data_IF_873712589399
#
_entry.id   IF_873712589399
#
_cell.length_a   1.000
_cell.length_b   1.000
_cell.length_c   1.000
_cell.angle_alpha   90.00
_cell.angle_beta   90.00
_cell.angle_gamma   90.00
#
_symmetry.space_group_name_H-M   'P 1'
#
loop_
_entity.id
_entity.type
_entity.pdbx_description
1 polymer ?
#
# COMPACT_ATOMS: atom_id res chain seq x y z
N UNK A 1 -12.47 19.21 4.79
CA UNK A 1 -11.66 17.90 4.73
C UNK A 1 -10.67 17.28 5.11
N UNK A 2 -11.32 16.00 5.77
CA UNK A 2 -10.59 15.17 6.50
C UNK A 2 -8.97 14.86 6.64
N UNK A 3 -8.13 15.26 7.50
CA UNK A 3 -6.31 14.34 7.32
C UNK A 3 -6.93 12.81 6.86
N UNK A 4 -6.90 12.27 5.67
CA UNK A 4 -6.83 11.04 5.46
C UNK A 4 -5.57 10.35 6.19
N UNK A 5 -4.75 10.69 6.99
CA UNK A 5 -4.11 10.39 7.88
C UNK A 5 -4.09 10.19 9.12
N UNK A 6 -5.78 10.76 9.72
CA UNK A 6 -6.28 10.78 10.87
C UNK A 6 -6.87 9.51 11.16
N UNK A 7 -6.54 8.38 12.34
CA UNK A 7 -7.07 7.62 12.48
C UNK A 7 -8.17 7.42 12.95
N UNK A 8 -9.29 7.68 12.62
CA UNK A 8 -10.65 7.25 12.86
C UNK A 8 -11.65 6.13 13.07
N UNK A 9 -11.37 4.91 12.68
CA UNK A 9 -11.47 3.93 12.22
C UNK A 9 -11.54 2.53 13.25
N UNK A 10 -11.85 2.09 13.69
CA UNK A 10 -12.10 0.93 14.56
C UNK A 10 -12.01 0.00 13.56
N UNK A 11 -10.98 -1.68 14.13
CA UNK A 11 -10.61 -2.47 13.65
C UNK A 11 -12.18 -3.33 12.75
N UNK A 12 -13.04 -3.62 13.90
CA UNK A 12 -14.96 -3.77 13.40
C UNK A 12 -15.59 -2.45 12.18
N UNK A 13 -14.96 -1.72 12.34
CA UNK A 13 -15.17 -0.84 11.37
C UNK A 13 -15.26 -1.16 10.05
N UNK A 14 -13.66 -1.30 10.20
CA UNK A 14 -12.88 -1.75 9.07
C UNK A 14 -12.63 -3.02 8.07
N UNK A 15 -13.18 -4.04 9.26
CA UNK A 15 -13.66 -5.35 9.00
C UNK A 15 -14.70 -5.50 8.38
N UNK A 16 -15.74 -4.66 8.29
CA UNK A 16 -17.38 -4.65 7.76
C UNK A 16 -16.97 -3.57 6.86
N UNK A 17 -16.43 -2.62 6.44
CA UNK A 17 -16.33 -1.92 5.23
C UNK A 17 -15.46 -2.62 3.90
N UNK A 18 -14.47 -3.58 4.71
CA UNK A 18 -14.40 -4.46 3.73
C UNK A 18 -14.95 -6.07 3.08
N UNK A 19 -15.79 -6.27 3.96
CA UNK A 19 -16.39 -7.52 4.21
C UNK A 19 -15.62 -9.00 4.48
N UNK A 20 -14.82 -8.13 5.47
CA UNK A 20 -13.65 -9.38 6.15
C UNK A 20 -14.10 -9.57 7.36
N UNK A 21 -13.43 -10.40 7.81
CA UNK A 21 -13.75 -11.25 9.44
C UNK A 21 -12.49 -10.17 10.28
N UNK A 22 -12.67 -9.58 11.56
CA UNK A 22 -11.57 -8.71 12.10
C UNK A 22 -10.61 -9.51 12.52
N UNK A 23 -10.47 -10.89 12.67
CA UNK A 23 -9.03 -12.05 12.50
C UNK A 23 -8.46 -12.10 11.51
N UNK A 24 -8.97 -11.84 9.91
CA UNK A 24 -8.40 -11.66 8.97
C UNK A 24 -7.71 -10.64 8.78
N UNK A 25 -7.67 -9.26 9.46
CA UNK A 25 -7.19 -8.07 9.66
C UNK A 25 -5.80 -8.27 10.74
N UNK A 26 -6.64 -8.44 11.86
CA UNK A 26 -5.50 -8.93 12.37
C UNK A 26 -3.87 -9.63 12.32
N UNK A 27 -4.24 -10.66 11.00
CA UNK A 27 -3.29 -11.50 10.46
C UNK A 27 -2.50 -10.84 9.67
N UNK A 28 -3.38 -9.79 8.70
CA UNK A 28 -2.76 -9.38 7.88
C UNK A 28 -1.53 -8.29 8.66
N UNK A 29 -2.00 -7.53 9.78
CA UNK A 29 -0.90 -6.68 10.98
C UNK A 29 -0.41 -7.61 11.19
N UNK A 30 -0.43 -8.87 11.65
CA UNK A 30 0.46 -9.87 11.89
C UNK A 30 1.91 -10.04 11.24
N UNK A 31 1.01 -10.58 9.86
CA UNK A 31 2.32 -10.33 8.69
C UNK A 31 2.75 -9.06 8.19
N UNK A 32 2.84 -8.08 9.01
CA UNK A 32 3.14 -6.35 8.55
C UNK A 32 2.86 -5.70 7.41
N UNK A 33 1.18 -6.29 6.69
CA UNK A 33 1.45 -5.65 5.61
C UNK A 33 0.62 -4.33 5.50
N UNK A 34 0.08 -4.08 6.89
CA UNK A 34 -0.13 -3.00 7.22
C UNK A 34 0.33 -2.84 8.66
N UNK A 35 0.37 -1.60 9.26
CA UNK A 35 0.38 -0.94 10.41
C UNK A 35 -0.23 0.11 10.92
N UNK A 36 -1.37 -0.04 11.60
CA UNK A 36 -2.49 0.84 11.97
C UNK A 36 -2.01 1.23 13.22
N UNK A 37 -2.38 3.08 13.08
CA UNK A 37 -1.99 3.80 13.98
C UNK A 37 -2.56 3.49 15.51
N UNK A 38 -1.44 3.46 16.73
CA UNK A 38 -2.22 3.16 17.85
C UNK A 38 -2.43 4.74 18.89
N UNK A 39 -3.34 4.93 19.04
CA UNK A 39 -3.81 5.93 20.23
C UNK A 39 -4.73 5.45 21.24
N UNK A 40 -4.04 5.68 22.53
CA UNK A 40 -4.50 5.52 23.89
C UNK A 40 -4.97 3.78 23.78
N UNK A 41 -4.08 3.02 23.32
CA UNK A 41 -4.45 1.98 23.52
C UNK A 41 -4.95 1.12 22.41
N UNK A 42 -5.38 1.85 21.87
CA UNK A 42 -6.24 1.47 20.52
C UNK A 42 -5.71 1.48 19.39
N UNK A 43 -5.67 0.26 18.62
CA UNK A 43 -5.65 0.41 16.94
C UNK A 43 -6.96 1.43 16.97
N UNK A 44 -6.11 2.50 15.35
CA UNK A 44 -7.10 3.40 15.06
C UNK A 44 -6.87 3.42 13.62
N UNK A 45 -7.60 3.19 12.64
CA UNK A 45 -7.06 2.76 10.72
C UNK A 45 -7.43 4.37 10.49
N UNK A 46 -6.97 4.62 9.24
CA UNK A 46 -6.80 6.15 8.81
C UNK A 46 -7.66 5.68 7.84
N UNK A 47 -7.81 6.58 6.69
CA UNK A 47 -8.71 7.04 5.66
C UNK A 47 -7.83 5.45 4.30
N UNK A 48 -6.12 6.06 4.60
CA UNK A 48 -4.65 5.81 4.05
C UNK A 48 -4.89 4.04 4.39
N UNK A 49 -5.13 4.05 5.91
CA UNK A 49 -5.36 2.41 5.50
C UNK A 49 -6.05 1.47 5.38
N UNK A 50 -7.47 2.19 5.14
CA UNK A 50 -8.82 1.77 4.71
C UNK A 50 -7.98 1.24 3.17
N UNK A 51 -7.97 2.10 2.19
CA UNK A 51 -7.47 2.46 1.28
C UNK A 51 -6.26 1.27 0.56
N UNK A 52 -5.06 1.06 1.56
CA UNK A 52 -4.15 0.10 1.61
C UNK A 52 -4.80 -1.49 1.59
N UNK A 53 -5.55 -1.49 2.64
CA UNK A 53 -6.80 -2.64 3.23
C UNK A 53 -7.34 -3.20 1.83
N UNK A 54 -8.00 -2.25 1.03
CA UNK A 54 -8.93 -2.66 -0.36
C UNK A 54 -7.74 -3.23 -1.10
N UNK A 55 -6.46 -2.56 -1.47
CA UNK A 55 -5.70 -2.97 -2.11
C UNK A 55 -5.27 -4.18 -2.03
N UNK A 56 -4.86 -4.54 -0.70
CA UNK A 56 -4.32 -6.03 -0.19
C UNK A 56 -5.66 -6.92 -0.45
N UNK A 57 -6.66 -6.98 0.19
CA UNK A 57 -7.41 -7.22 -0.92
C UNK A 57 -8.02 -7.71 -1.70
N UNK A 58 -7.61 -6.82 -3.05
CA UNK A 58 -7.89 -7.50 -4.29
C UNK A 58 -6.56 -8.10 -5.04
N UNK A 59 -5.30 -7.83 -4.41
CA UNK A 59 -4.21 -8.46 -4.49
C UNK A 59 -4.24 -10.49 -4.06
N UNK A 60 -5.32 -10.40 -2.76
CA UNK A 60 -5.16 -11.66 -2.42
C UNK A 60 -6.92 -12.20 -3.02
N UNK A 61 -7.75 -11.34 -3.25
CA UNK A 61 -9.08 -11.70 -3.98
C UNK A 61 -8.73 -12.43 -5.50
N UNK A 62 -8.52 -11.50 -6.22
CA UNK A 62 -8.42 -11.11 -7.65
C UNK A 62 -7.51 -11.43 -8.54
N UNK A 63 -6.29 -11.30 -7.37
CA UNK A 63 -4.47 -11.84 -8.21
C UNK A 63 -4.29 -13.35 -7.56
N UNK A 64 -4.91 -13.95 -6.51
CA UNK A 64 -4.68 -15.38 -6.27
C UNK A 64 -3.54 -15.11 -5.18
N UNK A 65 -2.97 -13.86 -5.01
CA UNK A 65 -1.87 -13.96 -3.82
C UNK A 65 -1.75 -14.48 -2.38
N UNK A 66 -1.09 -15.01 -1.99
CA UNK A 66 -0.48 -15.51 -0.50
C UNK A 66 -0.26 -13.96 0.22
N UNK A 67 -0.22 -14.24 1.36
CA UNK A 67 0.44 -13.20 2.04
C UNK A 67 2.01 -12.90 1.67
N UNK A 68 3.01 -13.60 1.56
CA UNK A 68 3.96 -13.61 1.24
C UNK A 68 3.97 -12.45 -0.26
N UNK A 69 3.12 -13.35 -1.38
CA UNK A 69 2.94 -12.40 -2.49
C UNK A 69 2.68 -11.12 -2.06
N UNK A 70 1.63 -11.20 -1.64
CA UNK A 70 1.03 -9.81 -1.10
C UNK A 70 2.24 -8.67 -0.79
N UNK A 71 3.12 -8.78 0.14
CA UNK A 71 4.05 -8.51 1.03
C UNK A 71 5.36 -8.07 -0.16
N UNK A 72 5.21 -9.25 -1.27
CA UNK A 72 6.75 -8.86 -2.42
C UNK A 72 6.12 -7.72 -3.07
N UNK A 73 4.88 -7.59 -3.48
CA UNK A 73 4.13 -6.93 -4.49
C UNK A 73 4.24 -5.32 -3.30
N UNK A 74 3.64 -5.26 -2.25
CA UNK A 74 3.45 -4.38 -1.82
C UNK A 74 5.24 -3.24 -1.19
N UNK A 75 5.99 -4.33 -1.20
CA UNK A 75 7.31 -3.78 -1.27
C UNK A 75 7.69 -3.05 -2.16
N UNK A 76 7.44 -3.16 -3.34
CA UNK A 76 7.97 -2.35 -5.11
C UNK A 76 6.77 -1.30 -5.37
N UNK A 77 6.31 -0.67 -3.77
CA UNK A 77 5.64 -0.02 -3.49
C UNK A 77 6.15 0.88 -2.90
N UNK A 78 7.14 2.34 -3.08
CA UNK A 78 7.68 3.41 -2.18
C UNK A 78 6.20 3.77 -1.62
N UNK A 79 5.83 4.10 -2.44
CA UNK A 79 4.11 5.07 -1.89
C UNK A 79 3.66 4.38 -1.06
N UNK A 80 3.64 3.09 -1.09
CA UNK A 80 3.09 3.08 0.43
C UNK A 80 3.09 3.25 1.68
N UNK A 81 4.77 3.58 2.00
CA UNK A 81 5.32 3.90 3.14
C UNK A 81 4.93 5.23 3.17
N UNK A 82 4.36 6.29 1.68
CA UNK A 82 5.14 7.91 2.05
C UNK A 82 3.63 7.95 1.94
N UNK A 83 3.53 9.37 3.02
CA UNK A 83 1.97 9.96 2.77
C UNK A 83 1.50 10.86 1.69
N UNK A 84 2.14 11.45 1.28
CA UNK A 84 2.31 12.46 0.49
C UNK A 84 2.50 11.77 -0.95
N UNK A 85 1.97 10.63 -1.33
CA UNK A 85 1.24 10.19 -2.50
C UNK A 85 0.54 10.70 -3.35
N UNK A 86 0.51 11.30 -4.77
CA UNK A 86 -0.25 11.62 -5.29
C UNK A 86 -1.22 11.23 -5.78
N UNK A 87 -1.34 10.20 -5.76
CA UNK A 87 -2.73 9.07 -6.07
C UNK A 87 -2.18 8.46 -7.83
N UNK A 88 -3.09 7.98 -8.31
CA UNK A 88 -3.07 7.64 -9.83
C UNK A 88 -3.90 8.41 -10.91
N UNK A 89 -3.63 7.88 -12.15
CA UNK A 89 -4.60 8.34 -13.18
C UNK A 89 -5.42 6.49 -13.46
N UNK A 90 -6.47 7.26 -14.38
CA UNK A 90 -7.17 5.91 -15.43
C UNK A 90 -6.54 5.48 -16.39
N UNK A 91 -6.56 4.60 -16.59
CA UNK A 91 -5.88 4.29 -18.14
C UNK A 91 -6.92 5.03 -19.29
N UNK A 92 -6.28 5.25 -20.47
CA UNK A 92 -7.14 5.62 -21.40
C UNK A 92 -7.08 7.18 -21.53
N UNK A 93 -6.80 7.65 -19.71
CA UNK A 93 -6.95 9.14 -19.62
C UNK A 93 -5.87 10.10 -20.32
N UNK A 94 -6.03 11.65 -20.12
CA UNK A 94 -4.81 12.10 -20.42
C UNK A 94 -3.67 12.45 -20.14
N UNK A 95 -3.21 11.38 -18.82
CA UNK A 95 -1.72 10.85 -18.56
C UNK A 95 -1.77 9.94 -18.55
N UNK A 96 -0.36 9.99 -19.48
CA UNK A 96 0.04 8.32 -19.65
C UNK A 96 0.48 7.75 -18.15
N UNK A 97 0.02 6.36 -18.01
CA UNK A 97 0.03 5.64 -16.68
C UNK A 97 0.70 4.44 -17.04
N UNK A 98 1.22 3.93 -15.92
CA UNK A 98 2.20 2.68 -15.73
C UNK A 98 0.74 1.23 -15.42
N UNK A 99 0.05 0.49 -16.92
CA UNK A 99 -0.94 -0.20 -17.03
C UNK A 99 -0.84 -1.45 -15.58
N UNK A 100 0.42 -1.69 -16.03
CA UNK A 100 0.87 -2.67 -15.22
C UNK A 100 0.73 -2.64 -13.36
N UNK A 101 0.81 -1.53 -12.74
CA UNK A 101 1.27 -1.01 -11.70
C UNK A 101 -0.23 -0.72 -11.47
N UNK A 102 -0.66 -0.71 -10.54
CA UNK A 102 -2.33 -0.42 -10.39
C UNK A 102 -2.13 0.50 -8.81
N UNK A 103 -2.80 1.33 -8.76
CA UNK A 103 -2.41 2.32 -7.72
C UNK A 103 -3.38 2.11 -6.43
N UNK A 104 -2.39 1.91 -5.03
CA UNK A 104 -3.27 1.37 -4.11
C UNK A 104 -4.14 2.74 -3.36
N UNK A 105 -3.88 3.95 -3.62
CA UNK A 105 -5.00 5.02 -3.25
C UNK A 105 -5.76 5.49 -3.97
N UNK A 106 -6.04 4.96 -5.21
CA UNK A 106 -7.14 5.44 -6.16
C UNK A 106 -7.53 4.31 -7.07
N UNK A 107 -9.12 3.66 -6.71
CA UNK A 107 -9.56 2.34 -7.03
C UNK A 107 -9.50 2.55 -8.70
N UNK A 108 -9.27 1.71 -9.60
CA UNK A 108 -9.10 1.71 -10.85
C UNK A 108 -8.15 2.42 -11.64
N UNK A 109 -7.25 2.98 -10.54
CA UNK A 109 -6.13 3.92 -11.64
C UNK A 109 -4.72 3.09 -11.40
N UNK A 110 -3.85 3.84 -12.31
CA UNK A 110 -2.44 3.45 -12.40
C UNK A 110 -1.46 4.24 -11.90
N UNK A 111 0.09 3.95 -11.49
CA UNK A 111 1.01 4.47 -10.91
C UNK A 111 1.37 5.68 -12.25
N UNK A 112 1.23 7.09 -12.08
CA UNK A 112 1.98 8.11 -12.90
C UNK A 112 3.31 7.75 -13.41
N UNK A 113 4.24 7.36 -13.16
CA UNK A 113 5.36 6.58 -13.29
C UNK A 113 5.43 5.52 -14.47
N UNK A 114 5.77 5.98 -15.54
CA UNK A 114 5.49 5.07 -16.79
C UNK A 114 6.50 4.52 -17.76
N UNK A 115 7.72 4.11 -16.62
CA UNK A 115 8.87 3.60 -17.07
C UNK A 115 8.49 2.04 -17.30
N UNK A 116 8.91 1.50 -18.06
CA UNK A 116 8.67 0.18 -19.05
C UNK A 116 9.37 -0.79 -17.80
N UNK A 117 8.59 -2.31 -18.16
CA UNK A 117 7.87 -3.15 -17.33
C UNK A 117 9.07 -4.04 -16.61
N UNK A 118 10.10 -3.17 -15.92
CA UNK A 118 11.09 -3.82 -15.23
C UNK A 118 11.67 -2.93 -14.32
N UNK A 119 11.94 -1.41 -14.35
CA UNK A 119 12.62 -0.86 -14.17
C UNK A 119 11.47 0.32 -13.04
N UNK A 120 11.32 -0.13 -11.59
CA UNK A 120 11.37 0.11 -11.06
C UNK A 120 11.35 1.82 -9.91
N UNK A 121 10.57 2.34 -10.10
CA UNK A 121 10.49 3.38 -9.33
C UNK A 121 11.71 4.36 -9.17
N UNK A 122 12.30 4.69 -9.54
CA UNK A 122 13.73 5.08 -9.39
C UNK A 122 13.68 6.64 -9.80
N UNK A 123 13.10 6.68 -11.20
CA UNK A 123 12.64 8.18 -11.27
C UNK A 123 10.97 8.76 -10.53
N UNK A 124 10.56 7.86 -9.74
CA UNK A 124 9.19 8.41 -9.04
C UNK A 124 9.86 8.87 -7.67
N UNK A 125 9.73 10.77 -8.14
CA UNK A 125 9.54 11.28 -6.45
C UNK A 125 9.41 11.01 -5.26
N UNK A 126 8.56 10.21 -4.93
CA UNK A 126 8.74 9.74 -4.01
C UNK A 126 9.83 8.75 -3.33
N UNK A 127 9.91 7.64 -4.28
CA UNK A 127 11.53 7.03 -4.29
C UNK A 127 12.84 7.70 -4.08
N UNK A 128 13.05 8.86 -4.93
CA UNK A 128 13.69 10.19 -4.86
C UNK A 128 14.35 10.79 -3.10
N UNK A 129 13.29 10.96 -2.91
CA UNK A 129 13.22 11.40 -1.75
C UNK A 129 13.29 10.64 -0.28
N UNK A 130 13.57 9.21 -0.72
CA UNK A 130 13.81 8.04 0.25
C UNK A 130 14.98 7.84 0.44
N UNK A 131 15.89 9.18 1.29
CA UNK A 131 17.23 9.29 1.53
C UNK A 131 17.01 9.17 3.18
N UNK A 132 16.37 9.31 3.91
CA UNK A 132 16.48 9.27 5.59
C UNK A 132 15.20 8.37 6.22
N UNK A 133 14.69 7.29 5.60
CA UNK A 133 13.60 6.48 5.79
C UNK A 133 14.35 4.94 6.37
N UNK A 134 14.37 4.54 7.86
CA UNK A 134 15.17 3.72 8.03
C UNK A 134 14.09 2.71 8.18
N UNK A 135 12.31 2.79 7.46
CA UNK A 135 11.39 1.74 7.35
C UNK A 135 11.36 1.40 5.85
N UNK A 136 12.03 2.41 4.84
CA UNK A 136 12.68 1.95 4.01
C UNK A 136 13.81 0.73 3.36
N UNK A 137 14.32 1.32 3.78
CA UNK A 137 15.87 0.82 3.96
C UNK A 137 15.67 -1.18 4.45
N UNK A 138 14.91 -1.07 5.56
CA UNK A 138 14.44 -2.64 6.26
C UNK A 138 13.66 -3.37 5.32
N UNK A 139 13.16 -2.98 4.37
CA UNK A 139 12.37 -3.30 3.18
C UNK A 139 12.56 -3.64 2.25
N UNK A 140 13.73 -2.55 1.39
CA UNK A 140 14.42 -2.77 0.64
C UNK A 140 15.64 -3.82 0.19
N UNK A 141 16.39 -4.33 1.28
CA UNK A 141 17.18 -5.12 1.16
C UNK A 141 16.85 -6.26 1.13
N UNK A 142 16.56 -6.70 -0.47
CA UNK A 142 16.65 -7.74 -1.41
C UNK A 142 18.34 -8.59 -1.26
N UNK A 143 18.65 -8.22 -0.27
CA UNK A 143 20.13 -8.81 0.49
C UNK A 143 20.02 -9.90 1.14
N UNK A 144 18.75 -10.37 1.98
CA UNK A 144 18.89 -11.04 2.93
C UNK A 144 17.96 -12.66 2.31
N UNK A 145 17.97 -12.76 1.02
CA UNK A 145 17.42 -13.98 0.82
C UNK A 145 18.43 -14.75 -0.28
N UNK A 146 19.39 -14.70 -0.10
CA UNK A 146 20.88 -15.81 -0.18
C UNK A 146 21.56 -16.21 1.03
N UNK A 147 21.44 -16.47 1.91
CA UNK A 147 21.87 -18.20 2.59
C UNK A 147 21.37 -18.81 3.25
#
# INVERSE_FOLDING_TARGET
>A
MFDEDTGVYTIGTVARLLGEHPETLRVWERNSLIKPDRRDYQRKYTNNDLKRLKFIKHLMDEKGLNIAGAKQIISMYPCWYKRDCKGGAKKGGLVAVNEYKPCWKEEKTYCLVVSDKSEICSTCDIFRICIDCDECIKNNTIQEMVK
#
